data_IF_804221308418
#
_entry.id   IF_804221308418
#
_cell.length_a   1.000
_cell.length_b   1.000
_cell.length_c   1.000
_cell.angle_alpha   90.00
_cell.angle_beta   90.00
_cell.angle_gamma   90.00
#
_symmetry.space_group_name_H-M   'P 1'
#
loop_
_entity.id
_entity.type
_entity.pdbx_description
1 polymer ?
#
# COMPACT_ATOMS: atom_id res chain seq x y z
N UNK A 1 2.33 22.19 -22.69
CA UNK A 1 2.13 22.48 -21.05
C UNK A 1 1.13 21.42 -20.85
N UNK A 2 1.31 20.22 -20.42
CA UNK A 2 0.70 19.89 -19.83
C UNK A 2 0.63 20.21 -18.14
N UNK A 3 -0.95 20.19 -17.51
CA UNK A 3 -1.33 21.28 -16.41
C UNK A 3 -0.79 20.27 -15.33
N UNK A 4 0.18 20.38 -13.95
CA UNK A 4 0.29 19.52 -13.22
C UNK A 4 -1.32 18.72 -13.12
N UNK A 5 -0.85 17.11 -12.40
CA UNK A 5 -2.30 16.75 -12.17
C UNK A 5 -2.78 16.95 -11.01
N UNK A 6 -4.08 17.47 -10.70
CA UNK A 6 -4.89 18.22 -9.68
C UNK A 6 -4.95 16.86 -8.49
N UNK A 7 -5.10 16.16 -9.09
CA UNK A 7 -5.16 14.55 -8.39
C UNK A 7 -4.35 13.11 -8.73
N UNK A 8 -4.52 12.25 -7.81
CA UNK A 8 -4.12 11.13 -7.70
C UNK A 8 -4.67 10.16 -7.14
N UNK A 9 -4.78 8.68 -8.02
CA UNK A 9 -5.57 8.12 -7.19
C UNK A 9 -4.67 6.93 -7.14
N UNK A 10 -4.15 6.63 -5.63
CA UNK A 10 -3.15 5.79 -4.81
C UNK A 10 -3.69 4.83 -4.37
N UNK A 11 -3.56 3.45 -4.83
CA UNK A 11 -3.64 1.73 -4.47
C UNK A 11 -2.95 1.79 -3.49
N UNK A 12 -3.11 1.15 -2.58
CA UNK A 12 -2.45 0.59 -1.48
C UNK A 12 -2.74 -1.17 -0.91
N UNK A 13 -1.97 -1.62 -0.29
CA UNK A 13 -2.45 -2.38 0.72
C UNK A 13 -2.05 -1.86 2.28
N UNK A 14 -2.84 -2.31 2.91
CA UNK A 14 -2.13 -1.97 4.32
C UNK A 14 -0.64 -2.72 5.11
N UNK A 15 -0.59 -4.06 4.62
CA UNK A 15 0.38 -4.97 4.30
C UNK A 15 1.62 -4.84 3.88
N UNK A 16 1.67 -3.90 2.81
CA UNK A 16 2.61 -3.76 2.12
C UNK A 16 3.73 -2.33 2.48
N UNK A 17 4.51 -3.09 3.11
CA UNK A 17 5.66 -1.63 3.79
C UNK A 17 6.16 -1.04 2.59
N UNK A 18 6.35 -0.98 1.20
CA UNK A 18 6.73 -0.10 0.61
C UNK A 18 5.50 1.02 0.22
N UNK A 19 4.20 0.33 -0.17
CA UNK A 19 3.35 1.36 -0.09
C UNK A 19 3.31 2.34 1.21
N UNK A 20 3.38 1.69 2.76
CA UNK A 20 3.12 2.86 3.68
C UNK A 20 4.43 3.57 3.16
N UNK A 21 5.54 3.04 2.82
CA UNK A 21 6.58 4.71 2.75
C UNK A 21 6.16 5.39 1.86
N UNK A 22 5.90 5.16 0.08
CA UNK A 22 5.05 6.02 -0.42
C UNK A 22 3.75 6.74 -0.56
N UNK A 23 3.12 5.95 0.61
CA UNK A 23 1.82 6.83 1.26
C UNK A 23 2.39 7.68 2.38
N UNK A 24 3.38 7.92 2.98
CA UNK A 24 4.08 8.64 4.09
C UNK A 24 4.67 9.96 2.51
N UNK A 25 5.54 9.95 1.73
CA UNK A 25 5.69 10.81 0.69
C UNK A 25 4.61 11.16 0.04
N UNK A 26 3.43 10.44 -0.39
CA UNK A 26 2.61 11.64 -1.30
C UNK A 26 1.55 12.48 0.00
N UNK A 27 1.65 11.92 1.21
CA UNK A 27 1.13 12.23 2.15
C UNK A 27 1.49 14.06 2.19
N UNK A 28 2.95 13.99 2.26
CA UNK A 28 3.95 15.31 2.14
C UNK A 28 3.68 15.79 0.77
N UNK A 29 3.49 15.63 -0.35
CA UNK A 29 3.33 16.09 -1.56
C UNK A 29 2.02 16.87 -1.39
N UNK A 30 0.77 16.13 -0.92
CA UNK A 30 -0.73 16.40 -0.60
C UNK A 30 -0.46 17.90 0.34
N UNK A 31 0.08 17.79 1.69
CA UNK A 31 0.08 19.36 2.38
C UNK A 31 0.58 20.02 1.70
N UNK A 32 2.03 19.67 1.07
CA UNK A 32 2.86 21.05 0.37
C UNK A 32 2.36 22.03 -0.77
N UNK A 33 1.38 21.09 -1.72
CA UNK A 33 0.83 21.16 -3.44
C UNK A 33 -0.82 21.46 -3.26
N UNK A 34 -1.43 20.56 -2.53
CA UNK A 34 -2.68 20.65 -2.38
C UNK A 34 -3.47 19.71 -2.93
N UNK A 35 -2.22 18.88 -3.84
CA UNK A 35 -2.78 17.83 -4.37
C UNK A 35 -3.92 16.93 -4.19
N UNK A 36 -4.49 16.44 -4.56
CA UNK A 36 -6.00 15.36 -4.16
C UNK A 36 -5.66 14.51 -4.20
N UNK A 37 -5.60 13.50 -3.04
CA UNK A 37 -5.27 12.04 -3.24
C UNK A 37 -6.13 11.18 -2.81
N UNK A 38 -6.93 10.33 -3.79
CA UNK A 38 -7.58 9.17 -3.62
C UNK A 38 -7.23 7.96 -3.31
N UNK A 39 -7.44 7.53 -2.32
CA UNK A 39 -7.38 5.90 -1.63
C UNK A 39 -8.09 5.15 -2.37
N UNK A 40 -7.50 3.96 -2.78
CA UNK A 40 -7.53 2.58 -3.80
C UNK A 40 -6.80 1.43 -2.96
N UNK A 41 -7.44 0.52 -3.10
CA UNK A 41 -7.30 -0.23 -2.55
C UNK A 41 -6.59 -1.60 -3.72
N UNK A 42 -5.51 -2.36 -3.11
CA UNK A 42 -5.53 -3.65 -4.22
C UNK A 42 -4.28 -4.69 -2.91
N UNK A 43 -4.97 -5.58 -3.33
CA UNK A 43 -4.57 -7.09 -2.52
C UNK A 43 -3.27 -7.60 -3.15
N UNK A 44 -2.50 -7.47 -2.35
CA UNK A 44 -1.46 -8.35 -2.33
C UNK A 44 -1.61 -9.92 -1.62
N UNK A 45 -2.49 -10.30 -1.00
CA UNK A 45 -2.94 -11.85 -0.83
C UNK A 45 -3.89 -12.27 -2.07
N UNK A 46 -4.35 -11.56 -3.14
CA UNK A 46 -5.29 -11.80 -4.18
C UNK A 46 -4.35 -11.68 -5.38
N UNK A 47 -3.65 -11.22 -5.52
CA UNK A 47 -2.27 -10.85 -6.60
C UNK A 47 -1.26 -12.32 -6.56
N UNK A 48 -0.99 -12.35 -5.32
CA UNK A 48 0.12 -13.85 -5.36
C UNK A 48 -0.87 -15.14 -4.26
N UNK A 49 -2.13 -15.04 -4.85
CA UNK A 49 -2.71 -16.29 -4.33
C UNK A 49 -2.35 -17.70 -4.84
N UNK A 50 -1.69 -18.86 -4.17
CA UNK A 50 -1.35 -19.69 -5.36
C UNK A 50 -2.95 -20.46 -5.63
N UNK A 51 -2.19 -21.15 -6.74
CA UNK A 51 -3.80 -22.24 -7.44
C UNK A 51 -4.07 -23.61 -6.46
N UNK A 52 -5.42 -23.41 -6.57
CA UNK A 52 -6.05 -24.27 -5.35
C UNK A 52 -5.81 -23.85 -3.96
N UNK A 53 -5.54 -22.38 -3.04
CA UNK A 53 -6.00 -21.68 -2.19
C UNK A 53 -7.37 -20.40 -2.56
N UNK A 54 -7.92 -20.88 -1.12
CA UNK A 54 -8.98 -19.90 -1.10
C UNK A 54 -8.97 -18.41 -1.50
N UNK A 55 -9.53 -17.50 -2.45
CA UNK A 55 -9.13 -16.48 -2.39
C UNK A 55 -10.02 -15.57 -0.96
N UNK A 56 -9.30 -14.46 -0.53
CA UNK A 56 -9.14 -13.74 0.55
C UNK A 56 -10.83 -13.30 1.04
N UNK A 57 -11.50 -13.09 -0.14
CA UNK A 57 -13.20 -13.13 0.32
C UNK A 57 -13.87 -14.47 0.94
N UNK A 58 -13.51 -15.61 0.67
CA UNK A 58 -13.60 -16.79 0.99
C UNK A 58 -13.15 -16.90 2.52
N UNK A 59 -12.65 -16.64 3.02
CA UNK A 59 -12.07 -16.89 3.80
C UNK A 59 -12.78 -15.80 5.14
N UNK A 60 -13.05 -16.41 6.50
CA UNK A 60 -13.88 -15.76 7.69
C UNK A 60 -13.21 -14.29 8.01
N UNK A 61 -11.60 -14.58 8.02
CA UNK A 61 -11.20 -13.62 8.13
C UNK A 61 -9.85 -13.40 7.09
N UNK A 62 -9.34 -12.13 6.52
CA UNK A 62 -7.72 -12.54 5.60
C UNK A 62 -7.08 -11.37 6.26
N UNK A 63 -5.63 -11.78 5.99
CA UNK A 63 -5.17 -10.41 6.94
C UNK A 63 -4.90 -8.93 5.77
N UNK A 64 -4.61 -8.85 4.47
CA UNK A 64 -5.21 -7.51 3.86
C UNK A 64 -6.24 -7.31 3.74
N UNK A 65 -7.40 -8.44 3.02
CA UNK A 65 -8.60 -8.42 2.77
C UNK A 65 -9.18 -7.56 3.68
N UNK A 66 -9.62 -8.16 4.71
CA UNK A 66 -10.34 -8.04 5.95
C UNK A 66 -10.00 -6.45 6.25
N UNK A 67 -8.89 -6.12 6.63
CA UNK A 67 -8.89 -4.50 7.11
C UNK A 67 -8.89 -3.61 5.37
N UNK A 68 -9.10 -3.76 4.52
CA UNK A 68 -9.15 -3.33 2.99
C UNK A 68 -11.07 -2.97 2.83
N UNK A 69 -11.78 -4.21 3.33
CA UNK A 69 -13.14 -3.50 3.70
C UNK A 69 -13.59 -2.99 5.15
N UNK A 70 -12.85 -2.51 6.03
CA UNK A 70 -13.09 -1.60 6.98
C UNK A 70 -12.52 -0.35 6.33
N UNK A 71 -11.59 -0.17 5.53
CA UNK A 71 -11.26 0.94 4.88
C UNK A 71 -12.28 1.38 3.71
N UNK A 72 -12.83 0.67 3.08
CA UNK A 72 -14.05 0.95 2.16
C UNK A 72 -15.16 1.49 2.91
N UNK A 73 -15.70 1.20 4.43
CA UNK A 73 -16.64 1.85 4.96
C UNK A 73 -16.19 2.88 5.37
N UNK A 74 -14.75 3.22 5.74
CA UNK A 74 -14.64 4.40 6.14
C UNK A 74 -14.84 5.49 4.89
N UNK A 75 -13.91 4.37 4.01
CA UNK A 75 -13.80 5.85 2.57
C UNK A 75 -15.07 6.21 1.80
N UNK A 76 -16.75 5.19 1.95
CA UNK A 76 -17.80 6.08 1.92
C UNK A 76 -17.73 7.11 2.90
N UNK A 77 -17.47 7.02 4.25
CA UNK A 77 -17.55 8.17 5.01
C UNK A 77 -16.75 9.43 4.57
N UNK A 78 -15.67 9.62 4.49
CA UNK A 78 -15.02 10.12 3.79
C UNK A 78 -13.44 10.07 3.20
N UNK A 79 -12.99 10.77 2.27
CA UNK A 79 -11.73 10.56 2.46
C UNK A 79 -10.78 11.02 2.90
N UNK A 80 -10.77 11.56 3.64
CA UNK A 80 -10.36 11.90 5.10
C UNK A 80 -10.04 10.74 6.11
N UNK A 81 -11.14 10.33 6.54
CA UNK A 81 -11.35 8.85 6.94
C UNK A 81 -10.53 7.46 6.96
N UNK A 82 -10.41 7.34 5.50
CA UNK A 82 -9.91 5.89 5.25
C UNK A 82 -7.90 6.45 4.95
N UNK A 83 -7.93 7.96 4.89
CA UNK A 83 -7.19 8.08 5.01
C UNK A 83 -6.31 8.56 6.34
N UNK A 84 -7.09 8.72 7.42
CA UNK A 84 -6.54 8.60 8.73
C UNK A 84 -6.08 7.19 9.35
N UNK A 85 -7.18 6.30 8.89
CA UNK A 85 -7.41 5.01 9.33
C UNK A 85 -6.08 4.51 8.86
N UNK A 86 -5.89 4.38 7.71
CA UNK A 86 -4.68 4.04 6.24
C UNK A 86 -3.07 4.88 7.33
N UNK A 87 -2.86 5.91 7.58
CA UNK A 87 -2.04 6.36 8.26
C UNK A 87 -1.78 5.67 9.81
N UNK A 88 -2.48 5.66 10.54
CA UNK A 88 -2.85 4.92 11.59
C UNK A 88 -2.31 2.96 12.15
N UNK A 89 -3.37 2.04 11.14
CA UNK A 89 -2.85 0.81 10.82
C UNK A 89 -1.73 0.86 10.25
N UNK A 90 -1.28 1.49 8.70
CA UNK A 90 0.17 1.87 8.46
C UNK A 90 0.86 1.94 9.67
N UNK A 91 0.95 2.83 10.60
CA UNK A 91 2.11 2.99 11.49
C UNK A 91 2.06 2.40 12.61
N UNK A 92 1.08 1.55 13.09
CA UNK A 92 1.15 0.23 13.71
C UNK A 92 1.63 -1.06 13.44
N UNK A 93 1.76 -1.38 12.19
CA UNK A 93 2.32 -2.05 11.43
C UNK A 93 3.82 -2.35 11.27
N UNK A 94 3.84 -0.61 10.71
CA UNK A 94 5.48 -0.79 9.96
C UNK A 94 6.47 -0.13 10.98
N UNK A 95 5.57 0.11 11.84
CA UNK A 95 6.66 1.61 12.72
C UNK A 95 6.23 0.88 14.33
N UNK A 96 5.58 0.56 14.62
CA UNK A 96 5.92 0.05 16.10
C UNK A 96 5.63 -1.11 16.43
N UNK A 97 5.31 -2.10 14.90
CA UNK A 97 5.20 -3.63 15.11
C UNK A 97 4.13 -4.34 16.05
N UNK A 98 2.96 -3.45 15.80
CA UNK A 98 1.60 -3.74 16.43
C UNK A 98 0.94 -5.12 15.07
N UNK A 99 0.01 -5.30 15.47
CA UNK A 99 -0.52 -6.41 14.26
C UNK A 99 -2.20 -6.06 13.74
N UNK A 100 -2.31 -4.74 13.28
CA UNK A 100 -3.57 -4.31 12.93
C UNK A 100 -4.46 -5.55 11.84
N UNK A 101 -3.60 -6.51 11.27
CA UNK A 101 -4.57 -7.38 10.88
C UNK A 101 -5.27 -8.40 11.84
N UNK A 102 -5.02 -8.71 12.76
CA UNK A 102 -5.85 -8.87 14.09
C UNK A 102 -7.09 -8.41 14.82
N UNK A 103 -8.28 -9.01 14.54
CA UNK A 103 -9.87 -8.14 14.83
C UNK A 103 -9.66 -7.54 16.00
N UNK A 104 -9.14 -7.81 16.86
CA UNK A 104 -9.39 -6.88 18.40
C UNK A 104 -7.93 -5.54 18.28
N UNK A 105 -7.12 -5.92 17.56
CA UNK A 105 -5.72 -4.38 17.35
C UNK A 105 -6.73 -3.82 15.90
N UNK A 106 -7.65 -4.18 15.23
CA UNK A 106 -8.24 -3.28 14.06
C UNK A 106 -9.70 -2.55 14.94
N UNK A 107 -10.50 -3.00 15.64
CA UNK A 107 -11.16 -2.30 16.62
C UNK A 107 -10.48 -1.25 17.54
N UNK A 108 -9.12 -1.24 18.03
CA UNK A 108 -8.81 -0.76 19.17
C UNK A 108 -8.25 0.40 18.35
N UNK A 109 -7.54 0.32 17.11
CA UNK A 109 -7.29 1.36 16.17
C UNK A 109 -8.31 2.53 15.98
N UNK A 110 -9.41 1.88 15.36
CA UNK A 110 -10.96 2.36 15.37
C UNK A 110 -11.07 3.29 16.34
N UNK A 111 -11.05 3.04 17.78
CA UNK A 111 -11.92 3.42 18.83
C UNK A 111 -10.38 4.70 18.92
N UNK A 112 -9.17 4.70 18.95
CA UNK A 112 -8.24 5.65 18.93
C UNK A 112 -8.29 6.50 17.82
N UNK A 113 -9.16 6.48 16.69
CA UNK A 113 -9.63 7.47 15.62
C UNK A 113 -10.72 7.81 16.19
N UNK A 114 -11.58 7.57 17.27
CA UNK A 114 -12.61 7.93 17.74
C UNK A 114 -13.76 7.21 16.58
N UNK A 115 -13.49 6.29 15.53
CA UNK A 115 -14.22 5.61 14.89
C UNK A 115 -15.40 4.22 15.83
N UNK A 116 -16.25 4.11 15.76
CA UNK A 116 -16.97 2.53 16.05
C UNK A 116 -16.34 1.72 15.80
N UNK A 117 -15.84 1.05 16.79
CA UNK A 117 -15.04 -0.58 16.86
C UNK A 117 -16.16 -1.36 16.04
N UNK A 118 -16.93 -1.25 16.41
CA UNK A 118 -18.23 -2.44 15.58
C UNK A 118 -18.17 -1.85 13.79
N UNK A 119 -17.22 -1.42 12.88
CA UNK A 119 -16.99 -0.93 11.70
C UNK A 119 -16.55 -2.45 11.24
N UNK A 120 -15.60 -3.06 12.38
CA UNK A 120 -15.08 -4.65 11.50
C UNK A 120 -15.89 -5.46 11.63
N UNK A 121 -16.76 -5.76 12.35
CA UNK A 121 -18.16 -6.53 11.85
C UNK A 121 -19.01 -6.09 10.77
N UNK A 122 -19.29 -4.81 10.84
CA UNK A 122 -20.35 -3.99 10.04
C UNK A 122 -19.39 -4.62 8.37
N UNK A 123 -18.38 -4.24 8.44
CA UNK A 123 -17.47 -4.34 7.02
C UNK A 123 -17.51 -5.64 6.63
N UNK A 124 -17.30 -7.20 7.45
CA UNK A 124 -17.39 -8.13 7.28
C UNK A 124 -18.96 -9.23 6.55
N UNK A 125 -19.90 -8.19 7.76
CA UNK A 125 -21.24 -8.39 6.91
C UNK A 125 -21.52 -7.68 5.82
N UNK A 126 -21.05 -6.51 5.18
CA UNK A 126 -21.56 -5.76 4.36
C UNK A 126 -21.08 -6.48 3.32
N UNK A 127 -21.63 -7.42 2.18
CA UNK A 127 -20.62 -8.45 1.22
C UNK A 127 -20.57 -7.29 -0.11
N UNK A 128 -21.02 -5.51 -0.48
CA UNK A 128 -20.69 -5.08 -0.86
C UNK A 128 -19.31 -4.25 -0.62
N UNK A 129 -19.04 -4.22 0.61
CA UNK A 129 -17.32 -3.89 0.87
C UNK A 129 -16.37 -4.97 -0.02
N UNK A 130 -16.71 -6.14 -0.19
CA UNK A 130 -16.18 -7.09 -1.28
C UNK A 130 -15.73 -6.15 -2.63
N UNK A 131 -17.25 -6.22 -3.13
CA UNK A 131 -17.29 -5.46 -4.85
C UNK A 131 -16.19 -4.40 -5.00
N UNK A 132 -16.23 -3.48 -3.91
CA UNK A 132 -15.58 -2.48 -3.96
C UNK A 132 -14.06 -2.95 -3.73
N UNK A 133 -13.45 -3.55 -3.00
CA UNK A 133 -12.41 -4.15 -3.31
C UNK A 133 -11.50 -4.80 -4.31
N UNK A 134 -12.35 -5.44 -4.21
CA UNK A 134 -12.21 -6.03 -5.67
C UNK A 134 -12.40 -5.22 -6.99
N UNK A 135 -13.45 -4.50 -7.39
CA UNK A 135 -13.21 -3.63 -8.38
C UNK A 135 -11.70 -2.57 -8.19
N UNK A 136 -11.45 -2.22 -7.22
CA UNK A 136 -10.34 -1.26 -7.02
C UNK A 136 -8.59 -2.33 -7.58
N UNK A 137 -9.38 -3.53 -7.14
CA UNK A 137 -7.67 -4.79 -6.85
C UNK A 137 -7.76 -4.67 -8.50
N UNK A 138 -8.82 -5.37 -9.33
CA UNK A 138 -9.42 -5.42 -10.95
C UNK A 138 -8.93 -4.33 -11.64
N UNK A 139 -9.08 -2.96 -11.60
CA UNK A 139 -8.46 -1.65 -12.14
C UNK A 139 -6.57 -1.75 -12.21
N UNK A 140 -6.12 -2.55 -11.30
CA UNK A 140 -5.02 -2.06 -11.21
C UNK A 140 -4.63 -3.84 -12.25
N UNK A 141 -4.86 -4.58 -12.24
CA UNK A 141 -5.00 -5.75 -12.53
C UNK A 141 -4.80 -5.84 -14.39
N UNK A 142 -6.40 -5.35 -14.42
CA UNK A 142 -6.80 -5.09 -16.07
C UNK A 142 -5.68 -3.78 -16.69
N UNK A 143 -5.05 -2.97 -15.77
CA UNK A 143 -3.58 -2.37 -16.40
C UNK A 143 -2.36 -2.84 -16.71
N UNK A 144 -2.70 -4.49 -16.29
CA UNK A 144 -1.26 -5.37 -16.34
C UNK A 144 -0.46 -4.57 -14.78
N UNK A 145 -0.86 -4.12 -13.94
CA UNK A 145 -0.60 -3.89 -12.50
C UNK A 145 -0.16 -5.20 -11.78
N UNK A 146 0.71 -5.28 -11.00
CA UNK A 146 1.21 -6.65 -10.16
C UNK A 146 1.56 -6.26 -8.67
N UNK A 147 1.30 -4.81 -8.13
CA UNK A 147 1.86 -4.54 -6.79
C UNK A 147 1.32 -3.28 -6.42
N UNK A 148 1.42 -3.01 -5.49
CA UNK A 148 1.43 -1.39 -4.86
C UNK A 148 2.76 -1.18 -4.14
N UNK A 149 2.74 0.45 -4.21
CA UNK A 149 2.33 1.26 -4.65
C UNK A 149 1.90 1.14 -6.12
N UNK A 150 0.84 1.52 -6.52
CA UNK A 150 0.35 1.85 -8.25
C UNK A 150 -0.39 3.24 -7.78
N UNK A 151 -0.15 4.20 -9.20
CA UNK A 151 -0.56 5.29 -9.36
C UNK A 151 -1.64 5.51 -10.17
N UNK A 152 -2.77 5.96 -10.38
CA UNK A 152 -3.10 6.21 -11.73
C UNK A 152 -3.48 7.65 -11.55
N UNK A 153 -3.54 8.46 -12.77
CA UNK A 153 -3.47 9.83 -13.23
C UNK A 153 -5.14 10.14 -14.02
N UNK A 154 -5.26 11.27 -13.89
CA UNK A 154 -6.55 11.78 -14.57
C UNK A 154 -6.11 11.63 -15.74
N UNK A 155 -5.13 11.47 -16.35
CA UNK A 155 -5.55 11.03 -18.29
C UNK A 155 -5.33 9.34 -18.10
N UNK A 156 -5.67 8.66 -17.17
CA UNK A 156 -5.92 7.36 -17.02
C UNK A 156 -4.68 6.60 -17.06
N UNK A 157 -3.25 7.03 -17.18
CA UNK A 157 -2.08 6.50 -16.89
C UNK A 157 -1.77 6.00 -15.86
N UNK A 158 -1.26 5.05 -15.78
CA UNK A 158 -0.62 3.92 -14.55
C UNK A 158 0.49 3.90 -14.51
N UNK A 159 1.05 4.59 -13.36
CA UNK A 159 2.65 3.82 -13.09
C UNK A 159 2.99 3.06 -11.69
N UNK A 160 3.71 2.60 -11.60
CA UNK A 160 3.82 1.29 -10.42
C UNK A 160 4.70 2.02 -9.85
N UNK A 161 5.24 2.51 -8.41
CA UNK A 161 5.88 3.26 -7.42
C UNK A 161 5.48 4.42 -7.21
N UNK A 162 6.69 5.58 -6.58
CA UNK A 162 7.92 5.05 -6.38
C UNK A 162 7.68 3.83 -5.39
N UNK A 163 8.99 3.01 -5.47
CA UNK A 163 9.28 2.15 -4.19
C UNK A 163 10.27 2.42 -3.08
N UNK A 164 9.71 2.81 -2.08
CA UNK A 164 10.78 4.04 -1.51
C UNK A 164 11.01 2.77 0.05
N UNK A 165 12.55 3.20 0.84
CA UNK A 165 12.30 2.87 2.00
C UNK A 165 12.66 4.06 2.86
N UNK A 166 13.24 5.34 2.57
CA UNK A 166 13.12 6.64 3.33
C UNK A 166 12.89 7.39 2.42
N UNK A 167 11.41 8.02 2.95
CA UNK A 167 10.41 8.95 1.64
C UNK A 167 11.14 10.49 1.87
N UNK A 168 11.43 10.73 1.24
CA UNK A 168 12.01 12.42 1.27
C UNK A 168 11.09 12.98 1.62
N UNK A 169 11.52 14.53 2.33
CA UNK A 169 10.52 15.70 2.93
C UNK A 169 10.68 16.82 2.44
N UNK A 170 9.91 17.67 2.46
CA UNK A 170 10.17 19.42 1.97
C UNK A 170 9.83 19.31 0.51
N UNK A 171 10.83 19.96 -0.13
CA UNK A 171 10.79 20.62 -0.91
C UNK A 171 11.57 19.46 -2.04
N UNK A 172 12.46 18.19 -0.90
CA UNK A 172 12.84 17.39 -1.85
C UNK A 172 11.32 16.16 -1.94
N UNK A 173 10.62 15.89 -1.57
CA UNK A 173 9.37 15.45 -1.25
C UNK A 173 8.43 15.76 -2.97
N UNK A 174 8.64 16.99 -3.29
CA UNK A 174 7.71 17.96 -4.26
C UNK A 174 9.00 17.47 -5.45
N UNK A 175 10.00 17.79 -5.80
CA UNK A 175 10.79 16.71 -6.36
C UNK A 175 10.61 16.24 -6.86
N UNK A 176 10.49 15.07 -5.89
CA UNK A 176 10.43 13.95 -6.43
C UNK A 176 8.89 13.26 -7.26
N UNK A 177 7.99 13.91 -6.55
CA UNK A 177 6.87 13.91 -7.34
C UNK A 177 6.65 14.93 -8.79
N UNK A 178 7.52 15.46 -9.05
CA UNK A 178 7.48 16.30 -10.48
C UNK A 178 8.47 15.53 -11.28
N UNK A 179 9.06 14.74 -10.77
CA UNK A 179 10.12 13.49 -11.38
C UNK A 179 8.77 12.59 -12.01
N UNK A 180 8.17 12.09 -11.09
CA UNK A 180 6.95 10.92 -11.18
C UNK A 180 5.75 11.08 -12.33
N UNK A 181 5.42 12.86 -11.83
CA UNK A 181 4.77 13.35 -13.12
C UNK A 181 5.30 13.54 -14.53
N UNK A 182 6.58 14.10 -14.39
CA UNK A 182 7.35 13.93 -15.62
C UNK A 182 7.70 12.17 -16.14
N UNK A 183 7.10 11.33 -16.01
CA UNK A 183 7.29 10.15 -16.79
C UNK A 183 5.80 9.94 -17.62
N UNK A 184 4.71 10.89 -17.14
CA UNK A 184 3.36 10.78 -17.64
C UNK A 184 3.83 11.50 -19.43
N UNK A 185 4.79 12.30 -19.23
CA UNK A 185 4.95 13.06 -20.85
C UNK A 185 5.57 11.92 -21.63
N UNK A 186 6.18 11.14 -21.06
CA UNK A 186 7.00 9.82 -21.98
C UNK A 186 5.86 8.53 -22.50
N UNK A 187 5.05 8.99 -23.08
CA UNK A 187 4.10 7.36 -23.27
C UNK A 187 5.12 6.18 -23.80
N UNK A 188 6.70 5.90 -24.28
CA UNK A 188 7.18 5.04 -24.52
C UNK A 188 8.61 4.51 -23.48
N UNK A 189 8.35 5.08 -22.41
CA UNK A 189 9.02 5.05 -21.08
C UNK A 189 8.27 3.46 -20.50
N UNK A 190 8.70 2.52 -20.01
CA UNK A 190 8.91 1.78 -19.78
C UNK A 190 8.72 0.71 -18.34
N UNK A 191 10.24 1.02 -18.34
CA UNK A 191 10.82 0.73 -16.92
C UNK A 191 12.15 1.60 -16.80
N UNK A 192 12.31 2.07 -15.54
CA UNK A 192 13.93 2.61 -15.11
C UNK A 192 13.82 2.13 -13.25
N UNK A 193 14.78 1.38 -13.76
CA UNK A 193 14.75 0.61 -12.03
C UNK A 193 16.58 0.85 -11.49
N UNK A 194 16.79 1.14 -10.30
CA UNK A 194 17.72 0.76 -9.57
C UNK A 194 18.06 -0.67 -8.95
N UNK A 195 18.95 -1.36 -9.37
CA UNK A 195 19.13 -2.60 -9.25
C UNK A 195 19.65 -2.77 -7.22
N UNK A 196 19.08 -3.47 -6.19
CA UNK A 196 19.13 -3.35 -5.01
C UNK A 196 20.54 -3.85 -5.17
N UNK A 197 21.71 -3.59 -4.16
CA UNK A 197 22.90 -3.93 -4.26
C UNK A 197 22.44 -5.13 -2.52
N UNK A 198 23.64 -5.61 -2.19
CA UNK A 198 23.67 -6.56 -0.89
C UNK A 198 23.47 -5.39 0.20
N UNK A 199 24.23 -4.22 0.29
CA UNK A 199 23.92 -3.33 1.11
C UNK A 199 22.43 -2.65 1.04
N UNK A 200 22.13 -2.02 -0.02
CA UNK A 200 20.58 -1.83 -0.42
C UNK A 200 19.65 -2.96 0.66
N UNK A 201 19.36 -4.18 0.48
CA UNK A 201 18.92 -5.36 0.83
C UNK A 201 19.43 -5.00 2.41
N UNK A 202 20.51 -4.92 2.96
CA UNK A 202 20.85 -4.59 4.73
C UNK A 202 19.51 -3.72 4.93
N UNK A 203 19.77 -2.54 4.88
CA UNK A 203 19.20 -1.70 5.10
C UNK A 203 17.42 -1.45 4.72
N UNK A 204 17.28 -2.17 3.61
CA UNK A 204 15.81 -2.56 3.27
C UNK A 204 15.34 -3.24 4.78
N UNK A 205 15.87 -4.32 5.23
CA UNK A 205 15.63 -5.68 6.25
C UNK A 205 15.54 -4.42 7.67
N UNK A 206 16.90 -3.39 7.64
CA UNK A 206 16.85 -2.55 9.27
C UNK A 206 15.37 -1.94 8.86
N UNK A 207 14.99 -0.77 7.71
CA UNK A 207 14.04 -0.22 7.62
C UNK A 207 12.33 -1.12 8.25
N UNK A 208 12.68 -1.95 7.47
CA UNK A 208 11.40 -2.68 7.54
C UNK A 208 11.61 -3.99 9.09
N UNK A 209 12.04 -3.82 9.78
CA UNK A 209 12.16 -4.45 10.99
C UNK A 209 10.89 -4.57 11.39
N UNK A 210 10.32 -3.92 12.32
CA UNK A 210 9.15 -3.98 12.73
C UNK A 210 8.51 -4.45 12.27
N UNK A 211 8.10 -4.29 11.06
CA UNK A 211 7.06 -4.79 10.40
C UNK A 211 7.42 -6.61 9.87
N UNK A 212 8.85 -6.95 9.53
CA UNK A 212 9.39 -8.30 9.75
C UNK A 212 9.14 -8.90 11.04
N UNK A 213 9.26 -8.77 12.21
CA UNK A 213 8.66 -8.85 13.69
C UNK A 213 7.45 -9.01 14.10
N UNK A 214 6.53 -8.10 13.00
CA UNK A 214 5.25 -8.37 13.41
C UNK A 214 4.45 -9.02 12.66
N UNK A 215 4.42 -9.27 11.13
CA UNK A 215 4.08 -9.99 10.00
C UNK A 215 3.60 -11.70 11.26
N UNK A 216 2.50 -12.86 10.21
CA UNK A 216 2.19 -13.66 10.25
C UNK A 216 2.22 -14.13 9.34
N UNK A 217 2.93 -13.62 7.84
CA UNK A 217 2.75 -14.28 6.57
C UNK A 217 4.20 -14.28 6.37
N UNK A 218 4.79 -14.64 5.24
CA UNK A 218 5.65 -14.59 4.05
C UNK A 218 6.23 -13.65 3.05
N UNK A 219 6.44 -13.04 2.95
CA UNK A 219 6.53 -12.18 1.61
C UNK A 219 7.10 -12.06 0.35
N UNK A 220 6.48 -12.15 -0.42
CA UNK A 220 6.51 -12.26 -1.80
C UNK A 220 6.69 -10.97 -3.08
N UNK A 221 7.69 -11.37 -3.62
CA UNK A 221 8.55 -10.29 -4.63
C UNK A 221 8.31 -10.75 -6.11
N UNK A 222 7.36 -10.84 -6.92
CA UNK A 222 7.39 -11.35 -8.36
C UNK A 222 6.84 -12.77 -8.23
N UNK A 223 6.34 -12.96 -7.19
CA UNK A 223 6.11 -14.49 -7.34
C UNK A 223 6.60 -15.29 -6.02
N UNK A 224 8.01 -14.89 -6.09
CA UNK A 224 9.43 -15.40 -4.98
C UNK A 224 8.90 -15.38 -3.61
N UNK A 225 8.88 -16.46 -2.69
CA UNK A 225 8.99 -16.27 -1.71
C UNK A 225 10.82 -15.47 -1.18
N UNK A 226 10.48 -14.14 -0.38
CA UNK A 226 11.71 -14.03 -0.02
C UNK A 226 11.43 -13.79 1.47
N UNK A 227 12.68 -14.70 1.90
CA UNK A 227 13.16 -14.50 3.46
C UNK A 227 13.95 -13.41 3.41
N UNK A 228 13.66 -12.16 4.28
CA UNK A 228 14.30 -11.05 4.90
C UNK A 228 16.01 -11.50 6.29
N UNK A 229 15.84 -13.17 6.71
CA UNK A 229 16.26 -13.86 7.62
C UNK A 229 17.37 -14.80 6.30
N UNK A 230 18.80 -14.52 6.72
CA UNK A 230 19.74 -15.72 6.35
C UNK A 230 19.96 -15.36 5.41
N UNK A 231 20.26 -13.80 4.75
CA UNK A 231 21.55 -13.50 3.78
C UNK A 231 22.55 -13.31 4.80
N UNK A 232 23.45 -14.30 5.20
CA UNK A 232 25.06 -14.09 5.97
C UNK A 232 25.58 -12.88 4.97
N UNK A 233 26.37 -11.99 5.21
CA UNK A 233 26.98 -11.02 4.36
C UNK A 233 28.27 -11.96 3.88
N UNK A 234 29.05 -12.72 3.57
CA UNK A 234 29.84 -13.83 3.46
C UNK A 234 29.53 -15.07 1.97
N UNK A 235 28.19 -14.77 1.77
CA UNK A 235 28.62 -15.81 0.92
C UNK A 235 28.51 -15.34 -0.91
N UNK A 236 29.33 -15.00 -1.72
CA UNK A 236 29.09 -14.87 -2.76
C UNK A 236 28.09 -15.40 -3.82
N UNK A 237 26.97 -15.45 -4.84
CA UNK A 237 26.55 -15.36 -5.54
C UNK A 237 26.41 -16.39 -6.90
#
# INVERSE_FOLDING_TARGET
MTSRPDSVDFHFDVMCPYAYQTSRWIREVRDLTGLTVNWRFFSLEEINRQEGKKHPWEREWSYGWSMMRIGALLRRQSMAGVDAWYERAGRALHVEGHKPHEKAVARHLLEELGFDPDLVEQAIADPTTNDEVLADHQRVVGASGYGVPTLFFPDGQCLFGPVLIDPPMGQAAVRLWEAVVAWTEFPHLYELQRPKTPADEQRIAEAFRPYLQARDWVSINRGEVVSFADRDPGQPA
#
